data_IF_491260165226
#
_entry.id   IF_491260165226
#
_cell.length_a   1.000
_cell.length_b   1.000
_cell.length_c   1.000
_cell.angle_alpha   90.00
_cell.angle_beta   90.00
_cell.angle_gamma   90.00
#
_symmetry.space_group_name_H-M   'P 1'
#
loop_
_entity.id
_entity.type
_entity.pdbx_description
1 polymer ?
#
# COMPACT_ATOMS: atom_id res chain seq x y z
N UNK A 1 -0.18 21.31 -15.56
CA UNK A 1 0.28 20.05 -14.39
C UNK A 1 1.34 20.12 -13.73
N UNK A 2 1.41 20.90 -12.17
CA UNK A 2 2.31 21.02 -11.47
C UNK A 2 2.87 19.56 -11.06
N UNK A 3 4.34 19.58 -10.85
CA UNK A 3 4.99 18.42 -10.18
C UNK A 3 5.57 18.57 -9.38
N UNK A 4 5.86 18.28 -8.46
CA UNK A 4 6.96 18.41 -7.28
C UNK A 4 7.97 17.38 -6.56
N UNK A 5 8.53 17.45 -6.59
CA UNK A 5 10.06 16.29 -6.15
C UNK A 5 10.63 16.74 -4.87
N UNK A 6 10.70 15.94 -4.04
CA UNK A 6 11.59 16.82 -2.61
C UNK A 6 12.16 15.57 -1.84
N UNK A 7 13.28 15.81 -1.23
CA UNK A 7 13.62 14.94 -0.29
C UNK A 7 13.68 15.41 1.03
N UNK A 8 13.49 14.11 1.88
CA UNK A 8 13.43 14.58 3.50
C UNK A 8 14.30 13.31 4.34
N UNK A 9 15.02 14.00 5.41
CA UNK A 9 15.87 12.82 6.49
C UNK A 9 14.65 12.22 6.49
N UNK A 10 14.93 10.23 6.69
CA UNK A 10 14.57 9.44 7.14
C UNK A 10 14.32 9.78 8.80
N UNK A 11 13.21 9.15 9.43
CA UNK A 11 13.19 9.68 11.23
C UNK A 11 14.08 8.81 11.42
N UNK A 12 14.57 7.65 11.16
CA UNK A 12 15.66 6.73 11.79
C UNK A 12 17.10 7.07 11.71
N UNK A 13 17.04 8.15 10.67
CA UNK A 13 18.32 8.60 10.29
C UNK A 13 19.50 7.80 8.96
N UNK A 14 19.00 6.93 8.64
CA UNK A 14 18.97 5.94 7.58
C UNK A 14 18.99 6.55 5.88
N UNK A 15 19.24 7.93 6.15
CA UNK A 15 19.10 8.93 4.96
C UNK A 15 18.29 9.36 4.40
N UNK A 16 17.43 9.66 2.77
CA UNK A 16 16.31 10.20 2.92
C UNK A 16 15.45 9.60 1.98
N UNK A 17 14.30 10.07 2.48
CA UNK A 17 13.02 9.71 2.22
C UNK A 17 12.30 10.44 0.61
N UNK A 18 12.03 9.79 -0.56
CA UNK A 18 11.85 11.00 -1.47
C UNK A 18 10.43 10.70 -1.64
N UNK A 19 9.71 12.17 -2.18
CA UNK A 19 8.42 12.15 -1.77
C UNK A 19 8.12 13.12 -3.03
N UNK A 20 6.68 12.95 -3.22
CA UNK A 20 6.03 13.51 -5.04
C UNK A 20 4.81 14.12 -4.93
N UNK A 21 4.76 15.52 -5.38
CA UNK A 21 3.34 15.87 -5.17
C UNK A 21 3.03 16.36 -6.57
N UNK A 22 1.70 15.86 -7.19
CA UNK A 22 1.22 16.19 -8.88
C UNK A 22 -0.36 16.98 -7.91
N UNK A 23 -0.30 18.59 -8.97
CA UNK A 23 -1.82 18.63 -9.45
C UNK A 23 -1.57 19.25 -10.50
N UNK A 24 -3.57 19.62 -10.80
CA UNK A 24 -4.00 20.87 -11.89
C UNK A 24 -4.03 21.96 -11.37
N UNK A 25 -3.16 23.45 -11.54
CA UNK A 25 -2.91 24.69 -10.93
C UNK A 25 -4.48 25.08 -11.65
N UNK A 26 -4.54 24.97 -12.95
CA UNK A 26 -5.59 25.72 -13.16
C UNK A 26 -7.23 24.98 -12.75
N UNK A 27 -6.77 24.36 -11.71
CA UNK A 27 -8.52 23.41 -10.71
C UNK A 27 -8.82 23.79 -9.56
N UNK A 28 -9.72 24.18 -8.95
CA UNK A 28 -10.42 24.17 -7.51
C UNK A 28 -9.48 22.63 -7.57
N UNK A 29 -9.31 22.81 -5.92
CA UNK A 29 -8.91 21.60 -5.21
C UNK A 29 -9.92 20.74 -4.59
N UNK A 30 -9.94 19.67 -4.51
CA UNK A 30 -11.00 18.59 -3.87
C UNK A 30 -10.63 18.00 -2.55
N UNK A 31 -9.63 17.43 -2.75
CA UNK A 31 -9.11 16.54 -1.89
C UNK A 31 -7.79 16.02 -1.70
N UNK A 32 -6.69 15.84 -0.93
CA UNK A 32 -5.33 15.46 -0.96
C UNK A 32 -5.81 13.61 -0.79
N UNK A 33 -5.02 12.68 -2.17
CA UNK A 33 -4.78 11.16 -2.36
C UNK A 33 -3.32 11.46 -2.27
N UNK A 34 -3.11 10.44 -0.89
CA UNK A 34 -2.27 10.07 -0.34
C UNK A 34 -1.93 8.51 -0.79
N UNK A 35 -0.62 8.46 -1.84
CA UNK A 35 -0.08 6.86 -2.80
C UNK A 35 0.89 6.17 -1.41
N UNK A 36 0.77 4.69 -1.23
CA UNK A 36 1.40 4.18 -0.80
C UNK A 36 1.70 2.79 -1.79
N UNK A 37 2.95 2.82 -2.17
CA UNK A 37 3.48 1.46 -3.09
C UNK A 37 3.61 0.46 -2.20
N UNK A 38 3.68 -0.98 -2.68
CA UNK A 38 3.87 -1.93 -1.99
C UNK A 38 5.49 -2.92 -2.53
N UNK A 39 5.10 -4.01 -1.64
CA UNK A 39 6.42 -4.53 -1.75
C UNK A 39 7.25 -4.28 -3.19
N UNK A 40 8.81 -4.55 -2.93
CA UNK A 40 9.55 -3.55 -4.25
C UNK A 40 8.74 -3.06 -5.35
N UNK A 41 8.18 -2.06 -4.80
CA UNK A 41 7.43 -1.23 -5.58
C UNK A 41 8.33 0.24 -5.67
N UNK A 42 8.00 1.53 -6.06
CA UNK A 42 7.97 2.78 -5.90
C UNK A 42 6.53 3.57 -6.68
N UNK A 43 6.77 4.73 -6.36
CA UNK A 43 5.97 5.18 -6.04
C UNK A 43 5.93 5.73 -7.94
N UNK A 44 6.83 6.23 -8.79
CA UNK A 44 7.06 6.29 -10.35
C UNK A 44 5.59 5.25 -10.84
N UNK A 45 4.68 3.92 -10.24
CA UNK A 45 4.56 2.98 -10.97
C UNK A 45 3.06 3.69 -11.02
N UNK A 46 2.68 4.13 -10.02
CA UNK A 46 1.50 5.13 -10.12
C UNK A 46 1.29 6.43 -10.99
N UNK A 47 1.96 6.42 -11.83
CA UNK A 47 1.88 7.69 -12.10
C UNK A 47 0.83 7.51 -13.21
N UNK A 48 0.07 6.74 -13.75
CA UNK A 48 -0.90 7.06 -14.16
C UNK A 48 -2.37 7.25 -13.14
N UNK A 49 -2.12 6.81 -11.90
CA UNK A 49 -2.91 7.06 -11.00
C UNK A 49 -2.73 8.76 -10.27
N UNK A 50 -1.63 9.11 -10.86
CA UNK A 50 -1.48 10.48 -10.36
C UNK A 50 -2.19 11.29 -11.68
N UNK A 51 -1.86 11.01 -12.77
CA UNK A 51 -2.48 12.01 -13.51
C UNK A 51 -3.85 11.75 -14.05
N UNK A 52 -4.15 10.99 -13.88
CA UNK A 52 -5.78 10.68 -13.61
C UNK A 52 -6.64 11.75 -12.49
N UNK A 53 -5.66 11.00 -11.74
CA UNK A 53 -6.57 12.36 -10.37
C UNK A 53 -6.46 13.83 -10.24
N UNK A 54 -4.89 14.19 -10.30
CA UNK A 54 -4.60 15.66 -10.75
C UNK A 54 -5.49 16.19 -11.46
N UNK A 55 -6.10 15.86 -12.79
CA UNK A 55 -6.99 15.97 -13.80
C UNK A 55 -8.50 16.02 -13.33
N UNK A 56 -8.92 15.53 -11.94
CA UNK A 56 -10.16 15.39 -11.51
C UNK A 56 -10.05 16.43 -10.36
N UNK A 57 -8.99 17.32 -9.84
CA UNK A 57 -8.61 18.47 -9.19
C UNK A 57 -8.30 18.05 -7.75
N UNK A 58 -7.77 16.87 -7.83
CA UNK A 58 -7.37 16.21 -6.48
C UNK A 58 -5.47 16.48 -6.24
N UNK A 59 -5.08 16.97 -5.15
CA UNK A 59 -3.47 16.91 -4.69
C UNK A 59 -3.42 15.70 -4.63
N UNK A 60 -2.43 14.94 -5.42
CA UNK A 60 -2.20 13.44 -5.46
C UNK A 60 -0.68 13.54 -4.96
N UNK A 61 -0.14 13.15 -3.70
CA UNK A 61 1.06 12.97 -3.34
C UNK A 61 1.27 11.45 -2.48
N UNK A 62 2.58 11.03 -2.63
CA UNK A 62 2.98 9.84 -2.04
C UNK A 62 4.53 9.80 -1.86
N UNK A 63 5.03 8.77 -1.57
CA UNK A 63 6.42 8.32 -1.25
C UNK A 63 6.85 7.25 -2.02
N UNK A 64 8.54 7.25 -1.72
CA UNK A 64 9.08 5.96 -1.85
C UNK A 64 9.26 5.48 -0.45
N UNK A 65 8.84 4.29 0.10
CA UNK A 65 8.74 3.70 1.21
C UNK A 65 10.18 3.85 1.69
N UNK A 66 10.75 3.61 3.17
CA UNK A 66 12.23 3.47 3.50
C UNK A 66 12.80 2.20 2.29
N UNK A 67 13.78 2.27 2.09
CA UNK A 67 14.68 0.86 1.37
C UNK A 67 13.75 0.54 0.08
N UNK A 68 13.02 1.61 -0.48
CA UNK A 68 12.50 1.66 -1.63
C UNK A 68 12.74 2.98 -2.62
N UNK A 69 13.05 2.68 -4.52
CA UNK A 69 12.97 3.25 -5.25
C UNK A 69 13.65 4.19 -5.03
N UNK A 70 13.75 5.61 -4.96
CA UNK A 70 15.11 6.75 -4.80
C UNK A 70 15.30 7.36 -2.90
N UNK A 71 14.22 6.25 -2.35
CA UNK A 71 14.33 5.69 -0.96
C UNK A 71 15.62 4.62 -0.59
N UNK A 72 15.88 4.38 -1.52
CA UNK A 72 16.62 3.26 -1.47
C UNK A 72 18.19 3.42 -0.98
N UNK A 73 18.46 4.02 -0.03
CA UNK A 73 19.57 4.47 0.62
C UNK A 73 20.65 3.11 1.65
N UNK A 74 19.98 2.03 1.58
CA UNK A 74 20.22 0.64 1.87
C UNK A 74 18.88 -0.36 1.67
N UNK A 75 19.19 -0.72 -0.08
CA UNK A 75 18.33 -1.61 -0.42
C UNK A 75 17.67 -2.53 0.46
N UNK A 76 15.85 -2.27 0.16
CA UNK A 76 14.73 -3.61 1.11
C UNK A 76 15.05 -3.56 2.38
N UNK A 77 16.03 -2.69 3.26
CA UNK A 77 16.09 -1.93 4.21
C UNK A 77 15.36 -1.02 5.17
N UNK A 78 14.47 -1.28 6.29
CA UNK A 78 13.59 -0.36 6.71
C UNK A 78 14.44 -0.26 8.08
N UNK A 79 15.57 -0.69 8.91
CA UNK A 79 16.23 -0.46 10.36
C UNK A 79 16.37 -1.51 10.75
N UNK A 80 17.36 -1.94 11.60
CA UNK A 80 17.79 -2.83 12.75
C UNK A 80 16.59 -2.97 14.10
N UNK A 81 15.87 -2.25 14.29
CA UNK A 81 14.66 -1.96 15.45
C UNK A 81 13.69 -0.87 14.82
N UNK A 82 12.57 -1.58 15.13
CA UNK A 82 11.46 -0.40 15.08
C UNK A 82 11.46 0.63 13.43
N UNK A 83 11.95 -0.53 12.41
CA UNK A 83 11.91 -0.04 10.88
C UNK A 83 10.93 0.33 10.39
N UNK A 84 9.57 -0.07 10.57
CA UNK A 84 7.87 -0.54 10.49
C UNK A 84 7.47 0.86 11.14
N UNK A 85 7.51 1.72 12.22
CA UNK A 85 7.39 2.60 12.91
C UNK A 85 7.82 3.72 12.70
N UNK A 86 9.28 3.42 11.92
CA UNK A 86 9.86 4.75 11.10
C UNK A 86 9.53 4.99 9.91
N UNK A 87 8.73 3.58 9.27
CA UNK A 87 8.33 4.41 8.20
C UNK A 87 7.06 4.78 8.32
N UNK A 88 5.94 4.01 9.37
CA UNK A 88 5.15 5.41 10.01
C UNK A 88 5.00 6.87 10.23
N UNK A 89 6.16 6.75 10.68
CA UNK A 89 6.96 7.92 11.77
C UNK A 89 6.72 9.25 9.73
N UNK A 90 7.57 8.52 9.04
CA UNK A 90 7.48 9.35 8.28
C UNK A 90 6.80 9.68 6.66
N UNK A 91 5.72 8.71 7.01
CA UNK A 91 4.60 8.91 5.93
C UNK A 91 3.46 10.19 6.92
N UNK A 92 3.38 10.08 8.34
CA UNK A 92 2.51 11.10 9.11
C UNK A 92 3.13 12.48 8.92
N UNK A 93 4.47 12.95 8.76
CA UNK A 93 5.18 13.53 8.63
C UNK A 93 5.14 14.53 6.83
N UNK A 94 5.14 13.79 6.30
CA UNK A 94 4.81 13.52 4.56
C UNK A 94 3.53 14.57 4.32
N UNK A 95 2.49 13.81 5.21
CA UNK A 95 1.22 13.79 5.42
C UNK A 95 1.07 14.86 5.43
N UNK A 96 1.26 15.48 7.22
CA UNK A 96 1.21 16.82 7.54
C UNK A 96 2.04 17.79 6.69
N UNK A 97 2.99 17.77 6.36
CA UNK A 97 3.76 18.85 5.40
C UNK A 97 2.66 18.99 4.16
N UNK A 98 1.73 17.63 3.63
CA UNK A 98 0.92 18.55 2.30
C UNK A 98 -0.01 18.73 2.85
N UNK A 99 -0.57 18.67 4.38
CA UNK A 99 -1.51 19.50 5.05
C UNK A 99 -1.30 21.13 5.28
N UNK A 100 -0.29 21.16 5.67
CA UNK A 100 0.23 22.56 5.53
C UNK A 100 0.45 22.97 4.46
N UNK A 101 0.18 23.07 3.18
CA UNK A 101 0.41 23.46 1.81
C UNK A 101 -1.25 23.85 1.67
N UNK A 102 -2.26 22.71 2.17
CA UNK A 102 -3.57 22.51 1.59
C UNK A 102 -4.36 21.82 2.79
N UNK A 103 -4.35 23.19 4.23
CA UNK A 103 -5.09 22.86 5.75
C UNK A 103 -6.59 22.80 5.64
N UNK A 104 -6.92 23.24 4.42
CA UNK A 104 -8.49 22.86 4.80
C UNK A 104 -9.14 21.62 3.72
N UNK A 105 -8.15 20.67 3.19
CA UNK A 105 -8.56 19.54 1.94
C UNK A 105 -8.45 18.61 3.06
N UNK A 106 -10.04 17.79 2.66
CA UNK A 106 -9.68 16.19 3.15
C UNK A 106 -8.89 15.46 2.70
N UNK A 107 -8.60 14.22 3.37
CA UNK A 107 -7.30 13.39 3.12
C UNK A 107 -8.05 11.72 3.01
N UNK A 108 -7.57 11.08 1.84
CA UNK A 108 -7.97 10.02 1.31
C UNK A 108 -6.20 9.38 1.56
N UNK A 109 -6.51 8.17 2.18
CA UNK A 109 -4.72 7.18 2.11
C UNK A 109 -5.26 5.89 1.13
N UNK A 110 -4.51 5.82 -0.11
CA UNK A 110 -4.68 4.94 -1.04
C UNK A 110 -3.33 3.71 -0.65
N UNK A 111 -3.57 2.77 -0.03
CA UNK A 111 -2.34 1.78 0.05
C UNK A 111 -2.74 0.34 -0.69
N UNK A 112 -1.38 0.05 -1.87
CA UNK A 112 -1.18 -1.28 -2.32
C UNK A 112 -0.70 -2.46 -1.81
N UNK A 113 -0.82 -3.33 -1.77
CA UNK A 113 -0.35 -4.45 -1.23
C UNK A 113 0.33 -4.09 0.41
N UNK A 114 1.91 -4.27 0.75
CA UNK A 114 2.19 -3.84 1.70
C UNK A 114 2.07 -2.19 2.15
N UNK A 115 2.00 -1.92 0.99
CA UNK A 115 1.12 -0.52 1.50
C UNK A 115 0.17 -0.11 2.02
N UNK A 116 -1.07 -0.94 1.88
CA UNK A 116 -2.48 -1.16 2.05
C UNK A 116 -2.29 -2.13 3.74
N UNK A 117 -1.26 -2.44 3.70
CA UNK A 117 -1.03 -2.79 5.69
C UNK A 117 -0.24 -1.10 6.20
N UNK A 118 0.68 -0.90 6.00
CA UNK A 118 0.76 0.58 5.96
C UNK A 118 -0.43 1.66 6.29
N UNK A 119 -1.14 1.73 5.23
CA UNK A 119 -2.31 2.16 5.45
C UNK A 119 -3.35 1.67 6.50
N UNK A 120 -3.65 0.84 6.76
CA UNK A 120 -4.33 0.28 7.65
C UNK A 120 -3.65 0.55 9.19
N UNK A 121 -2.11 0.58 9.36
CA UNK A 121 -1.68 0.47 10.64
C UNK A 121 -1.80 2.39 10.81
N UNK A 122 -2.09 2.89 10.39
CA UNK A 122 -1.55 4.37 9.74
C UNK A 122 -3.25 4.72 10.43
N UNK A 123 -4.46 4.10 9.69
CA UNK A 123 -5.40 4.81 10.36
C UNK A 123 -6.07 4.15 11.69
N UNK A 124 -5.40 3.14 11.81
CA UNK A 124 -5.97 2.58 13.36
C UNK A 124 -4.85 3.85 14.70
N UNK A 125 -3.68 4.36 14.16
CA UNK A 125 -2.89 4.92 14.55
C UNK A 125 -3.77 6.32 14.53
N UNK A 126 -3.92 7.09 13.64
CA UNK A 126 -4.07 8.10 12.87
C UNK A 126 -5.64 8.47 12.32
N UNK A 127 -6.24 8.07 12.62
CA UNK A 127 -7.64 7.62 11.23
C UNK A 127 -8.41 9.19 11.90
N UNK A 128 -8.28 9.74 12.53
CA UNK A 128 -8.87 11.19 12.54
C UNK A 128 -8.53 12.44 11.80
N UNK A 129 -6.90 12.05 11.29
CA UNK A 129 -6.89 12.75 10.04
C UNK A 129 -7.16 12.94 8.53
N UNK A 130 -7.59 11.18 8.64
CA UNK A 130 -8.32 10.90 7.72
C UNK A 130 -9.80 11.07 7.20
N UNK A 131 -9.99 11.28 5.69
CA UNK A 131 -11.58 11.37 5.43
C UNK A 131 -12.07 9.82 5.16
N UNK A 132 -10.85 9.28 4.21
CA UNK A 132 -11.73 7.99 4.27
C UNK A 132 -10.37 6.94 3.47
N UNK A 133 -10.51 5.37 3.80
CA UNK A 133 -9.25 4.84 3.03
C UNK A 133 -9.76 3.89 2.00
N UNK A 134 -8.82 4.09 0.88
CA UNK A 134 -8.72 2.86 -0.30
C UNK A 134 -7.66 1.79 -0.25
N UNK A 135 -8.09 0.65 -0.05
CA UNK A 135 -7.23 -0.39 -0.35
C UNK A 135 -7.04 -1.33 -1.46
N UNK A 136 -6.05 -1.93 -1.98
CA UNK A 136 -5.86 -2.32 -3.39
C UNK A 136 -4.97 -3.60 -2.90
N UNK A 137 -5.77 -5.02 -2.91
CA UNK A 137 -4.55 -6.67 -2.74
C UNK A 137 -4.13 -6.31 -1.19
N UNK A 138 -4.95 -6.14 -0.31
CA UNK A 138 -4.78 -6.00 0.93
C UNK A 138 -4.72 -7.45 1.54
N UNK A 139 -4.46 -7.83 2.33
CA UNK A 139 -4.20 -9.33 3.20
C UNK A 139 -4.75 -9.65 4.51
N UNK A 140 -5.85 -10.42 4.82
CA UNK A 140 -6.20 -11.32 6.23
C UNK A 140 -5.28 -11.94 6.73
N UNK A 141 -5.55 -12.10 7.98
CA UNK A 141 -4.71 -12.72 9.14
C UNK A 141 -4.86 -14.20 8.44
N UNK A 142 -3.35 -14.91 8.74
CA UNK A 142 -3.27 -16.05 8.20
C UNK A 142 -2.51 -16.85 9.53
N UNK A 143 -3.30 -18.22 9.89
CA UNK A 143 -2.33 -19.53 10.57
C UNK A 143 -0.75 -19.20 10.29
N UNK A 144 -0.48 -19.12 9.08
CA UNK A 144 0.87 -19.05 8.95
C UNK A 144 1.86 -18.04 9.19
N UNK A 145 1.43 -16.84 9.56
CA UNK A 145 2.07 -15.92 10.06
C UNK A 145 3.23 -16.01 11.14
N UNK A 146 2.82 -17.00 12.16
CA UNK A 146 3.08 -17.23 13.35
C UNK A 146 4.77 -18.04 12.84
N UNK A 147 4.51 -19.16 12.72
CA UNK A 147 5.80 -19.83 11.84
C UNK A 147 6.70 -19.24 11.42
N UNK A 148 6.14 -18.71 10.15
CA UNK A 148 7.00 -17.61 9.26
C UNK A 148 7.61 -16.61 10.47
N UNK A 149 7.34 -16.19 11.06
CA UNK A 149 8.08 -14.92 12.19
C UNK A 149 9.10 -15.50 12.72
N UNK A 150 8.60 -16.89 13.45
CA UNK A 150 9.21 -17.46 14.15
C UNK A 150 11.00 -17.99 13.00
N UNK A 151 10.58 -18.17 12.21
CA UNK A 151 11.41 -18.55 11.00
C UNK A 151 12.48 -17.35 10.68
N UNK A 152 11.77 -16.05 10.98
CA UNK A 152 12.95 -14.97 9.95
C UNK A 152 13.05 -14.86 11.52
N UNK A 153 12.82 -14.39 12.48
CA UNK A 153 13.30 -14.40 13.85
C UNK A 153 14.94 -14.83 13.82
N UNK A 154 15.04 -16.43 14.03
CA UNK A 154 16.04 -17.04 13.67
C UNK A 154 17.11 -16.54 12.43
N UNK A 155 16.78 -16.65 11.87
CA UNK A 155 17.32 -16.34 10.20
C UNK A 155 17.73 -14.88 10.70
N UNK A 156 16.85 -14.24 10.90
CA UNK A 156 17.86 -12.52 11.26
C UNK A 156 18.64 -12.82 12.81
N UNK A 157 18.84 -13.70 13.45
CA UNK A 157 19.50 -13.61 14.93
C UNK A 157 21.17 -14.39 14.12
N UNK A 158 20.74 -15.34 13.16
CA UNK A 158 21.59 -16.01 12.71
C UNK A 158 22.23 -15.18 11.56
N UNK A 159 21.86 -14.56 10.37
CA UNK A 159 22.28 -14.13 9.26
C UNK A 159 22.45 -12.35 9.45
N UNK A 160 21.53 -11.79 10.60
CA UNK A 160 22.07 -10.46 10.43
C UNK A 160 20.63 -9.85 9.63
N UNK A 161 20.12 -8.33 10.34
CA UNK A 161 18.95 -7.94 9.50
C UNK A 161 19.40 -7.26 8.55
N UNK A 162 20.31 -7.29 7.89
CA UNK A 162 20.57 -6.26 6.39
C UNK A 162 20.79 -7.42 5.62
N UNK A 163 21.11 -8.57 5.90
CA UNK A 163 21.34 -9.91 5.11
C UNK A 163 20.16 -9.71 3.87
N UNK A 164 20.68 -10.22 2.36
CA UNK A 164 19.55 -10.21 1.87
C UNK A 164 18.60 -11.52 1.76
N UNK A 165 17.22 -11.27 1.62
CA UNK A 165 16.40 -12.40 1.72
C UNK A 165 15.70 -12.94 0.57
N UNK A 166 17.27 -13.24 -0.70
CA UNK A 166 16.49 -13.84 -1.92
C UNK A 166 16.39 -15.39 -1.68
N UNK A 167 16.38 -15.93 -1.13
CA UNK A 167 16.09 -17.10 -1.04
C UNK A 167 14.42 -17.26 0.06
N UNK A 168 14.21 -16.17 0.40
CA UNK A 168 12.63 -16.28 0.76
C UNK A 168 11.92 -15.51 0.09
N UNK A 169 12.71 -14.50 -0.88
CA UNK A 169 12.21 -13.49 -2.16
C UNK A 169 11.40 -14.96 -2.66
N UNK A 170 12.34 -15.74 -3.65
CA UNK A 170 12.17 -16.99 -4.08
C UNK A 170 11.18 -17.71 -4.15
N UNK A 171 11.26 -18.05 -2.63
CA UNK A 171 10.15 -19.10 -1.80
C UNK A 171 8.72 -18.91 -2.09
N UNK A 172 8.82 -16.99 -1.14
CA UNK A 172 7.21 -16.70 -1.29
C UNK A 172 6.63 -16.15 -2.68
N UNK A 173 7.47 -15.95 -3.85
CA UNK A 173 7.22 -15.96 -5.31
C UNK A 173 6.68 -17.25 -5.89
N UNK A 174 7.50 -18.75 -5.54
CA UNK A 174 7.01 -19.69 -6.16
C UNK A 174 5.31 -19.83 -5.36
N UNK A 175 5.46 -19.97 -4.07
CA UNK A 175 4.72 -20.11 -3.28
C UNK A 175 3.23 -19.27 -3.85
N UNK A 176 2.92 -17.99 -4.39
CA UNK A 176 2.22 -16.75 -4.63
C UNK A 176 2.10 -17.22 -6.20
N UNK A 177 3.00 -18.24 -7.03
CA UNK A 177 2.41 -19.04 -8.70
C UNK A 177 2.21 -20.15 -8.26
N UNK A 178 1.95 -20.85 -7.10
CA UNK A 178 1.63 -22.41 -7.07
C UNK A 178 -0.07 -22.86 -7.96
N UNK A 179 -0.73 -21.76 -7.93
CA UNK A 179 -1.97 -21.71 -8.50
C UNK A 179 -2.22 -20.96 -9.96
N UNK A 180 -0.84 -20.85 -10.73
CA UNK A 180 -0.85 -20.07 -11.80
C UNK A 180 -0.13 -20.98 -12.99
N UNK A 181 -0.97 -21.72 -13.87
CA UNK A 181 -0.33 -22.45 -14.78
C UNK A 181 0.63 -22.32 -15.69
N UNK A 182 1.32 -22.59 -15.72
CA UNK A 182 2.81 -22.82 -16.37
C UNK A 182 3.30 -20.86 -16.10
N UNK A 183 4.19 -20.21 -15.42
CA UNK A 183 4.53 -18.81 -15.14
C UNK A 183 5.55 -19.23 -15.66
N UNK A 184 5.06 -17.66 -16.02
CA UNK A 184 6.81 -17.30 -17.40
C UNK A 184 7.80 -17.02 -16.28
N UNK A 185 7.55 -16.15 -15.36
CA UNK A 185 8.31 -15.51 -14.34
C UNK A 185 7.73 -15.92 -12.87
N UNK A 186 9.43 -15.30 -12.13
CA UNK A 186 8.62 -15.41 -10.96
C UNK A 186 7.55 -14.53 -10.39
N UNK A 187 7.46 -13.21 -11.32
CA UNK A 187 6.20 -12.33 -10.89
C UNK A 187 5.10 -12.24 -11.48
N UNK A 188 4.85 -13.62 -12.01
CA UNK A 188 3.29 -14.05 -12.81
C UNK A 188 2.29 -13.63 -12.07
N UNK A 189 2.35 -13.67 -10.69
CA UNK A 189 1.17 -13.53 -9.45
C UNK A 189 0.46 -12.20 -9.54
N UNK A 190 1.59 -11.40 -10.09
CA UNK A 190 1.12 -9.85 -10.30
C UNK A 190 0.13 -9.30 -10.69
N UNK A 191 0.07 -9.60 -12.24
CA UNK A 191 -0.95 -9.17 -13.35
C UNK A 191 -0.97 -10.36 -14.29
N UNK A 192 -2.18 -10.06 -14.86
CA UNK A 192 -2.45 -11.51 -15.70
C UNK A 192 -1.69 -11.09 -17.37
N UNK A 193 -1.00 -9.57 -17.30
CA UNK A 193 -0.52 -9.51 -18.35
C UNK A 193 0.76 -9.74 -18.44
N UNK A 194 1.34 -10.67 -19.07
CA UNK A 194 2.89 -10.83 -19.00
C UNK A 194 3.59 -9.85 -19.16
N UNK A 195 3.34 -8.72 -20.06
CA UNK A 195 4.49 -7.69 -20.25
C UNK A 195 4.58 -6.75 -18.49
N UNK A 196 3.41 -6.49 -18.41
CA UNK A 196 3.56 -6.19 -16.61
C UNK A 196 4.48 -6.86 -15.56
N UNK A 197 4.13 -8.44 -15.75
CA UNK A 197 4.93 -9.31 -14.53
C UNK A 197 6.46 -9.09 -14.81
N UNK A 198 6.43 -9.19 -16.29
CA UNK A 198 8.25 -9.13 -16.93
C UNK A 198 8.51 -7.75 -16.73
N UNK A 199 8.01 -6.56 -16.91
CA UNK A 199 8.50 -5.27 -16.41
C UNK A 199 8.65 -5.02 -15.49
N UNK A 200 7.96 -5.54 -14.64
CA UNK A 200 8.28 -5.70 -12.62
C UNK A 200 9.62 -6.13 -12.39
N UNK A 201 10.30 -7.59 -12.92
CA UNK A 201 11.36 -7.98 -12.77
C UNK A 201 12.24 -7.58 -13.30
N UNK A 202 12.24 -6.70 -14.14
CA UNK A 202 13.43 -5.48 -14.58
C UNK A 202 13.79 -4.30 -14.25
N UNK A 203 12.66 -3.96 -13.70
CA UNK A 203 12.67 -2.53 -12.96
C UNK A 203 13.88 -2.37 -12.06
N UNK A 204 14.63 -1.39 -12.56
CA UNK A 204 16.02 -1.23 -11.38
C UNK A 204 15.61 -0.41 -10.04
N UNK A 205 14.61 0.01 -10.04
CA UNK A 205 14.10 0.68 -8.81
C UNK A 205 13.45 -0.09 -8.04
N UNK A 206 13.37 -1.38 -8.53
CA UNK A 206 12.51 -2.63 -7.64
C UNK A 206 13.40 -3.48 -6.62
N UNK A 207 13.54 -2.77 -5.54
CA UNK A 207 14.88 -3.56 -4.82
C UNK A 207 13.96 -5.23 -4.06
N UNK A 208 14.88 -5.91 -3.88
CA UNK A 208 15.12 -6.90 -2.93
C UNK A 208 14.55 -6.63 -1.59
N UNK A 209 13.70 -7.56 -0.23
CA UNK A 209 14.29 -7.47 0.40
C UNK A 209 14.90 -7.75 1.57
N UNK A 210 15.50 -7.63 2.56
CA UNK A 210 16.40 -8.04 4.01
C UNK A 210 15.32 -9.05 4.52
N UNK A 211 16.32 -9.92 5.54
CA UNK A 211 15.38 -10.28 6.72
C UNK A 211 14.91 -9.49 7.38
N UNK A 212 15.57 -8.43 7.94
CA UNK A 212 14.73 -7.66 8.94
C UNK A 212 13.29 -6.90 8.18
N UNK A 213 13.21 -6.45 7.09
CA UNK A 213 11.95 -6.23 6.27
C UNK A 213 11.04 -7.16 6.12
N UNK A 214 11.13 -8.05 5.90
CA UNK A 214 10.39 -9.49 6.10
C UNK A 214 9.54 -9.24 7.09
N UNK A 215 10.92 -9.61 8.43
CA UNK A 215 9.96 -9.69 9.52
C UNK A 215 9.58 -8.84 10.24
N UNK A 216 9.63 -7.26 9.69
CA UNK A 216 9.08 -5.93 9.93
C UNK A 216 7.48 -6.18 9.43
N UNK A 217 7.60 -6.96 7.67
CA UNK A 217 6.22 -6.74 6.94
C UNK A 217 5.49 -7.94 7.83
N UNK A 218 6.28 -9.03 8.36
CA UNK A 218 4.77 -10.03 8.39
C UNK A 218 4.11 -9.59 10.54
N UNK A 219 5.24 -9.29 10.88
CA UNK A 219 4.74 -8.85 11.87
C UNK A 219 3.99 -7.31 12.06
N UNK A 220 4.25 -6.62 11.27
CA UNK A 220 2.84 -5.63 10.59
C UNK A 220 1.46 -6.04 10.26
N UNK A 221 1.44 -7.37 8.61
CA UNK A 221 0.59 -7.65 9.04
C UNK A 221 -0.49 -8.99 9.71
N UNK A 222 0.11 -9.16 11.09
CA UNK A 222 -0.27 -10.02 11.98
C UNK A 222 -0.74 -8.78 12.74
N UNK A 223 -0.18 -7.65 13.41
CA UNK A 223 -0.62 -6.43 13.74
C UNK A 223 -2.12 -5.82 13.23
N UNK A 224 -1.85 -5.59 12.21
CA UNK A 224 -3.08 -5.27 11.55
C UNK A 224 -4.31 -5.89 11.07
N UNK A 225 -3.97 -7.18 11.34
CA UNK A 225 -5.11 -8.40 11.17
C UNK A 225 -5.56 -8.66 12.57
N UNK A 226 -5.26 -8.23 13.63
CA UNK A 226 -5.86 -8.48 15.44
C UNK A 226 -7.20 -7.13 15.21
N UNK A 227 -8.15 -8.33 15.75
CA UNK A 227 -9.23 -7.67 15.80
C UNK A 227 -9.69 -6.29 16.82
N UNK A 228 -8.35 -6.32 17.83
CA UNK A 228 -8.13 -4.91 18.01
C UNK A 228 -7.56 -3.16 17.27
N UNK A 229 -7.17 -4.17 16.24
CA UNK A 229 -6.46 -2.67 15.55
C UNK A 229 -7.52 -2.46 14.40
N UNK A 230 -8.24 -3.69 13.68
CA UNK A 230 -9.27 -3.59 12.66
C UNK A 230 -10.54 -2.74 13.60
N UNK A 231 -10.88 -2.84 14.43
CA UNK A 231 -12.24 -1.93 15.92
C UNK A 231 -11.58 -0.56 15.58
N UNK A 232 -10.46 -0.06 15.58
CA UNK A 232 -10.18 1.31 15.31
C UNK A 232 -10.55 2.13 14.09
N UNK A 233 -10.67 1.34 12.77
CA UNK A 233 -11.14 1.48 11.68
C UNK A 233 -12.52 1.93 11.22
N UNK A 234 -13.52 1.58 12.31
CA UNK A 234 -14.79 1.16 12.53
C UNK A 234 -15.77 2.52 11.59
N UNK A 235 -14.98 3.84 11.80
CA UNK A 235 -15.43 4.91 11.53
C UNK A 235 -14.88 5.58 10.32
N UNK A 236 -14.30 4.98 9.38
CA UNK A 236 -13.27 5.49 8.53
C UNK A 236 -14.03 5.05 7.23
N UNK A 237 -14.61 5.37 6.43
CA UNK A 237 -14.90 5.04 4.69
C UNK A 237 -14.22 4.20 4.19
N UNK A 238 -14.30 3.06 3.79
CA UNK A 238 -13.46 2.18 3.67
C UNK A 238 -13.86 1.50 1.80
N UNK A 239 -12.86 1.80 0.60
CA UNK A 239 -12.81 1.24 -0.43
C UNK A 239 -11.97 -0.15 -0.65
N UNK A 240 -12.36 -1.31 -0.38
CA UNK A 240 -11.48 -2.30 -0.48
C UNK A 240 -11.67 -3.02 -2.21
N UNK A 241 -10.50 -3.66 -2.62
CA UNK A 241 -10.50 -3.81 -4.22
C UNK A 241 -9.11 -4.76 -4.27
N UNK A 242 -9.02 -6.32 -5.03
CA UNK A 242 -8.52 -7.07 -4.85
C UNK A 242 -9.04 -7.61 -6.58
N UNK A 243 -8.13 -8.57 -6.89
CA UNK A 243 -8.65 -9.79 -7.68
C UNK A 243 -8.93 -11.12 -6.79
N UNK A 244 -9.94 -11.84 -7.61
CA UNK A 244 -9.99 -13.03 -7.31
C UNK A 244 -8.88 -14.36 -7.38
N UNK A 245 -8.01 -14.02 -8.17
CA UNK A 245 -6.79 -14.74 -8.44
C UNK A 245 -5.48 -14.11 -7.75
N UNK A 246 -5.67 -13.18 -6.76
CA UNK A 246 -4.74 -12.77 -6.08
C UNK A 246 -4.67 -13.93 -4.71
N UNK A 247 -3.48 -14.04 -4.88
CA UNK A 247 -2.52 -15.20 -3.95
C UNK A 247 -1.89 -14.31 -2.37
N UNK A 248 -2.49 -12.99 -2.52
CA UNK A 248 -1.78 -12.24 -0.80
C UNK A 248 -3.11 -11.98 -0.58
N UNK A 249 -4.22 -11.48 -1.80
CA UNK A 249 -5.59 -11.27 -1.20
C UNK A 249 -6.52 -12.64 -0.25
N UNK A 250 -5.53 -13.97 -0.72
CA UNK A 250 -6.26 -15.33 -0.21
C UNK A 250 -7.25 -15.91 -1.54
N UNK A 251 -7.04 -14.95 -2.72
CA UNK A 251 -7.74 -15.50 -3.47
C UNK A 251 -9.51 -14.82 -3.46
N UNK A 252 -9.64 -13.23 -2.40
CA UNK A 252 -10.38 -12.23 -2.60
C UNK A 252 -10.63 -12.37 -1.43
N UNK A 253 -10.42 -13.55 0.13
CA UNK A 253 -11.29 -13.97 1.33
C UNK A 253 -10.41 -12.98 1.95
N UNK A 254 -9.28 -12.46 1.97
CA UNK A 254 -9.21 -11.87 3.19
C UNK A 254 -9.17 -10.09 2.87
N UNK A 255 -9.55 -9.40 1.51
CA UNK A 255 -10.26 -8.53 2.12
C UNK A 255 -11.63 -8.33 1.72
N UNK A 256 -12.40 -10.11 1.90
CA UNK A 256 -14.11 -10.00 2.07
C UNK A 256 -13.70 -10.29 3.78
N UNK A 257 -12.50 -10.76 4.54
CA UNK A 257 -12.73 -10.84 5.69
C UNK A 257 -12.66 -9.58 6.28
N UNK A 258 -11.87 -8.86 5.89
CA UNK A 258 -11.50 -7.53 6.21
C UNK A 258 -12.83 -6.73 6.48
N UNK A 259 -13.93 -6.28 5.24
CA UNK A 259 -14.97 -5.85 4.91
C UNK A 259 -16.11 -6.30 6.33
N UNK A 260 -16.15 -7.51 5.98
CA UNK A 260 -17.34 -8.07 7.38
C UNK A 260 -16.81 -7.95 8.10
N UNK A 261 -15.93 -8.10 8.58
CA UNK A 261 -15.33 -7.28 10.29
C UNK A 261 -15.95 -5.81 10.28
N UNK A 262 -15.73 -5.06 9.26
CA UNK A 262 -15.94 -3.61 8.94
C UNK A 262 -17.49 -3.79 9.28
N UNK A 263 -18.36 -4.30 8.12
CA UNK A 263 -19.39 -3.93 8.55
C UNK A 263 -19.99 -4.60 9.64
N UNK A 264 -19.61 -5.50 10.15
CA UNK A 264 -20.29 -5.72 11.80
C UNK A 264 -19.57 -5.11 12.69
N UNK A 265 -18.82 -4.29 12.78
CA UNK A 265 -18.23 -2.67 13.71
C UNK A 265 -18.85 -1.55 13.25
N UNK A 266 -20.16 -1.77 12.39
CA UNK A 266 -21.20 -0.88 11.93
C UNK A 266 -21.06 0.82 10.88
N UNK A 267 -19.11 0.29 10.32
CA UNK A 267 -18.45 1.57 9.65
C UNK A 267 -19.41 2.05 8.41
N UNK A 268 -19.59 3.18 8.47
CA UNK A 268 -20.65 3.87 8.02
C UNK A 268 -20.53 4.22 6.23
N UNK A 269 -19.34 3.91 5.43
CA UNK A 269 -19.55 3.70 3.81
C UNK A 269 -18.39 2.14 3.81
N UNK A 270 -18.48 1.53 3.17
CA UNK A 270 -17.82 0.55 3.11
C UNK A 270 -18.40 -0.11 1.10
N UNK A 271 -17.43 -0.22 0.79
CA UNK A 271 -17.59 -0.56 -0.79
C UNK A 271 -16.43 -1.84 -0.98
N UNK A 272 -16.39 -2.88 -1.55
CA UNK A 272 -16.04 -4.26 -1.74
C UNK A 272 -16.18 -4.57 -3.16
N UNK A 273 -14.63 -4.53 -3.88
CA UNK A 273 -14.76 -5.12 -5.27
C UNK A 273 -13.69 -6.01 -5.51
N UNK A 274 -14.25 -7.20 -5.81
CA UNK A 274 -13.88 -8.46 -6.32
C UNK A 274 -13.56 -8.69 -7.85
N UNK A 275 -12.05 -8.82 -8.24
CA UNK A 275 -12.54 -9.40 -10.11
C UNK A 275 -12.08 -10.76 -9.78
N UNK A 276 -12.80 -11.54 -10.32
CA UNK A 276 -12.57 -12.87 -10.15
C UNK A 276 -11.15 -13.68 -11.05
N UNK A 277 -10.92 -13.29 -11.82
CA UNK A 277 -10.37 -12.68 -12.62
C UNK A 277 -8.64 -12.73 -13.00
N UNK A 278 -8.86 -11.75 -12.01
CA UNK A 278 -7.65 -11.16 -11.93
C UNK A 278 -6.88 -11.04 -10.57
N UNK A 279 -5.55 -10.63 -11.12
CA UNK A 279 -4.29 -10.89 -10.04
C UNK A 279 -4.49 -9.51 -9.40
N UNK A 280 -2.85 -9.97 -8.45
CA UNK A 280 -2.63 -9.16 -7.55
C UNK A 280 -2.53 -7.48 -7.81
N UNK A 281 -2.31 -6.51 -8.66
CA UNK A 281 -2.12 -5.34 -8.54
C UNK A 281 -3.38 -4.78 -10.02
N UNK A 282 -4.24 -5.20 -9.89
CA UNK A 282 -5.69 -5.16 -10.46
C UNK A 282 -6.14 -3.61 -11.46
N UNK A 283 -4.94 -2.38 -10.50
CA UNK A 283 -4.96 -0.89 -11.43
C UNK A 283 -3.75 -1.63 -12.54
N UNK A 284 -3.14 -2.24 -13.27
CA UNK A 284 -2.40 -2.70 -14.41
C UNK A 284 -3.18 -3.75 -15.17
N UNK A 285 -4.28 -4.08 -14.79
CA UNK A 285 -5.22 -4.73 -15.97
C UNK A 285 -6.32 -3.88 -16.27
N UNK A 286 -7.28 -4.65 -17.16
CA UNK A 286 -8.25 -3.68 -18.34
C UNK A 286 -9.24 -3.01 -17.66
N UNK A 287 -9.35 -3.34 -16.16
CA UNK A 287 -10.55 -2.65 -15.57
C UNK A 287 -9.97 -1.23 -14.59
N UNK A 288 -8.69 -1.06 -14.94
CA UNK A 288 -8.02 0.15 -14.48
C UNK A 288 -9.46 1.64 -15.04
N UNK A 289 -9.55 1.67 -16.24
CA UNK A 289 -10.37 3.11 -16.33
C UNK A 289 -12.24 2.67 -15.24
N UNK A 290 -12.23 2.12 -15.07
CA UNK A 290 -13.66 1.37 -14.33
C UNK A 290 -13.49 1.87 -12.79
N UNK A 291 -12.01 1.02 -12.39
CA UNK A 291 -11.37 1.10 -11.00
C UNK A 291 -11.29 2.49 -10.43
N UNK A 292 -10.49 3.55 -11.22
CA UNK A 292 -10.21 4.88 -11.63
C UNK A 292 -11.54 5.42 -11.22
N UNK A 293 -12.58 5.63 -12.19
CA UNK A 293 -13.68 6.28 -11.55
C UNK A 293 -14.25 5.53 -10.46
N UNK A 294 -14.99 4.66 -10.22
CA UNK A 294 -15.12 3.94 -8.60
C UNK A 294 -14.17 4.67 -7.87
N UNK A 295 -12.93 4.85 -8.17
CA UNK A 295 -12.09 5.45 -6.84
C UNK A 295 -12.86 7.02 -6.42
N UNK A 296 -13.02 7.86 -7.68
CA UNK A 296 -13.41 9.36 -7.97
C UNK A 296 -14.78 9.47 -7.11
N UNK A 297 -15.44 8.44 -7.63
CA UNK A 297 -17.08 8.42 -7.18
C UNK A 297 -17.26 8.26 -5.54
N UNK A 298 -16.16 7.12 -5.18
CA UNK A 298 -16.40 6.85 -3.64
C UNK A 298 -15.91 8.05 -2.73
N UNK A 299 -14.54 9.14 -3.22
CA UNK A 299 -14.19 10.18 -2.59
C UNK A 299 -15.07 11.71 -2.98
N UNK A 300 -15.35 11.25 -3.81
CA UNK A 300 -16.82 12.60 -4.24
C UNK A 300 -17.94 12.46 -3.23
N UNK A 301 -18.42 10.86 -2.98
CA UNK A 301 -19.66 10.68 -2.15
C UNK A 301 -19.37 11.39 -0.80
N UNK A 302 -18.07 10.29 -0.17
CA UNK A 302 -17.98 10.90 1.10
C UNK A 302 -17.37 12.35 1.26
N UNK A 303 -17.17 13.47 0.23
CA UNK A 303 -16.63 14.42 0.61
C UNK A 303 -17.70 15.24 0.57
N UNK A 304 -19.03 15.00 -0.18
CA UNK A 304 -20.11 15.71 -0.29
C UNK A 304 -21.06 15.45 1.09
N UNK A 305 -21.31 14.16 1.40
CA UNK A 305 -21.94 13.96 2.49
C UNK A 305 -21.86 14.91 4.06
N UNK A 306 -20.21 15.10 3.97
CA UNK A 306 -20.38 16.04 5.27
C UNK A 306 -19.99 17.38 5.15
N UNK A 307 -20.66 18.03 3.58
CA UNK A 307 -20.81 19.57 3.77
C UNK A 307 -22.09 19.52 4.29
N UNK A 308 -23.26 18.83 4.45
CA UNK A 308 -24.64 19.05 4.89
C UNK A 308 -24.86 18.98 6.29
N UNK A 309 -24.03 18.37 6.36
CA UNK A 309 -23.89 18.46 8.44
C UNK A 309 -22.75 19.83 8.95
#
# INVERSE_FOLDING_TARGET
MERREWKREASNGLGKIYNVLWQEESLDKKAILFVLHGMQGHIGKYRYLFEYMAKQGYVVCGMDIQGHGKSANIPGYFGDDSGWESILHDLRRHLLQVKKWFPNLPVFLFGHSMGSFLARDYAANYGEELQGLILSGTAGGSPLLLPVQGYLAVQKKLRGAKDDALKESILLAKYFNRHIPNPKNLSAWICTKEEVSTANGRDPLAVGFTLGAYADLVAALERVNAFSEIKKLKDIPCFLFSGGADPVGEYGKGPASLYAHLKMLGNPKLKLRIFPKLRHEVLNEEVRPILLQEMTDFMEEIRTEKRED
#
